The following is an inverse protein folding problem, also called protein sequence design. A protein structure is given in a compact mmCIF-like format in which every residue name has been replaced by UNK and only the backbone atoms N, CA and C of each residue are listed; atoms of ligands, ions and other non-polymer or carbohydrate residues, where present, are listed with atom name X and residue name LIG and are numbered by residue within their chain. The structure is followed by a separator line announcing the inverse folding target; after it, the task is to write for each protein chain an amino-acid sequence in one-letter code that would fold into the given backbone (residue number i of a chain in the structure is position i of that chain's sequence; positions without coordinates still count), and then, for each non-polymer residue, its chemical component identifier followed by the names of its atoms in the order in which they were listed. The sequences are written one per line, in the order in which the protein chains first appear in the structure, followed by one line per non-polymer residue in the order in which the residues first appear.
data_IF_481342129662
#
_entry.id   IF_481342129662
#
_cell.length_a   1.000
_cell.length_b   1.000
_cell.length_c   1.000
_cell.angle_alpha   90.00
_cell.angle_beta   90.00
_cell.angle_gamma   90.00
#
_symmetry.space_group_name_H-M   'P 1'
#
loop_
_entity.id
_entity.type
_entity.pdbx_description
1 polymer ?
#
# COMPACT_ATOMS: atom_id res chain seq x y z
N UNK A 1 16.25 -26.35 -4.63
CA UNK A 1 16.42 -26.48 -6.03
C UNK A 1 15.88 -24.81 -6.90
N UNK A 2 16.77 -24.20 -7.03
CA UNK A 2 16.01 -22.82 -8.02
C UNK A 2 15.01 -23.00 -8.98
N UNK A 3 14.19 -21.86 -8.53
CA UNK A 3 13.30 -21.76 -10.04
C UNK A 3 13.83 -21.56 -11.15
N UNK A 4 15.02 -21.07 -11.13
CA UNK A 4 15.62 -20.59 -12.12
C UNK A 4 16.16 -22.07 -13.15
N UNK A 5 16.42 -23.40 -12.47
CA UNK A 5 16.85 -24.58 -12.86
C UNK A 5 15.49 -25.37 -13.28
N UNK A 6 14.69 -24.97 -13.10
CA UNK A 6 13.63 -25.48 -13.39
C UNK A 6 12.82 -24.88 -14.24
N UNK A 7 12.75 -23.86 -14.89
CA UNK A 7 12.47 -23.25 -16.16
C UNK A 7 13.38 -23.48 -16.83
N UNK A 8 14.54 -23.59 -17.00
CA UNK A 8 15.61 -24.03 -17.86
C UNK A 8 15.29 -25.26 -18.01
N UNK A 9 15.40 -26.56 -17.72
CA UNK A 9 14.89 -28.03 -18.11
C UNK A 9 14.08 -27.89 -19.16
N UNK A 10 13.00 -26.91 -18.85
CA UNK A 10 11.80 -26.94 -19.83
C UNK A 10 11.70 -25.78 -21.02
N UNK A 11 12.45 -25.39 -21.24
CA UNK A 11 13.31 -24.43 -21.99
C UNK A 11 13.97 -25.23 -23.14
N UNK A 12 14.57 -26.29 -22.50
CA UNK A 12 15.58 -27.24 -23.43
C UNK A 12 15.12 -27.63 -23.87
N UNK A 13 13.74 -28.63 -23.33
CA UNK A 13 13.17 -29.90 -24.15
C UNK A 13 11.92 -29.49 -24.64
N UNK A 14 11.47 -28.13 -25.12
CA UNK A 14 10.14 -27.58 -25.39
C UNK A 14 10.46 -25.99 -26.06
N UNK A 15 10.11 -25.88 -27.26
CA UNK A 15 10.66 -24.84 -28.27
C UNK A 15 10.13 -23.53 -27.23
N UNK A 16 9.99 -23.30 -26.04
CA UNK A 16 9.32 -21.95 -25.36
C UNK A 16 10.57 -21.56 -25.03
N UNK A 17 10.83 -20.07 -25.14
CA UNK A 17 11.32 -18.78 -24.41
C UNK A 17 11.44 -18.79 -22.98
N UNK A 18 11.73 -18.81 -21.68
CA UNK A 18 12.21 -18.29 -20.85
C UNK A 18 11.37 -17.40 -20.56
N UNK A 19 11.12 -16.37 -21.40
CA UNK A 19 10.45 -15.04 -21.87
C UNK A 19 8.70 -15.40 -21.89
N UNK A 20 8.65 -16.75 -22.82
CA UNK A 20 7.43 -16.93 -22.59
C UNK A 20 6.20 -17.54 -21.81
N UNK A 21 6.87 -18.20 -20.92
CA UNK A 21 6.71 -18.85 -19.77
C UNK A 21 6.35 -17.78 -18.68
N UNK A 22 7.19 -16.82 -18.48
CA UNK A 22 6.57 -15.60 -17.85
C UNK A 22 5.39 -14.83 -17.91
N UNK A 23 4.87 -14.78 -19.19
CA UNK A 23 4.15 -13.89 -20.27
C UNK A 23 2.95 -14.89 -20.29
N UNK A 24 2.33 -15.48 -19.34
CA UNK A 24 1.24 -16.38 -19.41
C UNK A 24 1.21 -17.68 -20.24
N UNK A 25 2.20 -18.07 -20.45
CA UNK A 25 2.33 -19.39 -21.44
C UNK A 25 2.26 -20.31 -20.50
N UNK A 26 2.93 -20.14 -19.28
CA UNK A 26 2.94 -21.27 -18.28
C UNK A 26 1.82 -21.15 -17.52
N UNK A 27 0.89 -20.76 -17.67
CA UNK A 27 -0.41 -21.27 -16.77
C UNK A 27 -1.31 -21.65 -18.14
N UNK A 28 -1.58 -21.61 -18.99
CA UNK A 28 -1.80 -22.30 -20.22
C UNK A 28 -1.06 -23.53 -20.34
N UNK A 29 -0.34 -24.02 -20.31
CA UNK A 29 0.24 -25.19 -20.53
C UNK A 29 -0.10 -26.23 -18.89
N UNK A 30 -0.55 -25.55 -18.11
CA UNK A 30 -0.67 -25.49 -16.99
C UNK A 30 0.61 -25.92 -15.72
N UNK A 31 1.40 -25.37 -16.12
CA UNK A 31 2.82 -25.15 -15.24
C UNK A 31 2.45 -23.86 -14.03
N UNK A 32 2.11 -24.59 -13.21
CA UNK A 32 1.67 -23.68 -11.99
C UNK A 32 3.08 -22.88 -11.79
N UNK A 33 2.92 -21.60 -12.18
CA UNK A 33 3.36 -20.55 -11.49
C UNK A 33 3.44 -20.50 -9.86
N UNK A 34 4.75 -21.29 -9.32
CA UNK A 34 5.02 -21.41 -8.14
C UNK A 34 4.94 -19.80 -7.39
N UNK A 35 4.77 -19.07 -7.98
CA UNK A 35 4.79 -17.81 -6.98
C UNK A 35 3.27 -17.68 -6.51
N UNK A 36 2.36 -18.27 -6.98
CA UNK A 36 0.97 -18.40 -6.55
C UNK A 36 0.91 -19.45 -5.62
N UNK A 37 1.97 -20.32 -5.12
CA UNK A 37 1.39 -21.63 -4.28
C UNK A 37 2.27 -20.90 -2.72
N UNK A 38 2.83 -19.79 -2.45
CA UNK A 38 2.61 -19.92 -1.08
C UNK A 38 1.75 -19.95 -0.07
N UNK A 39 1.89 -20.51 0.81
CA UNK A 39 0.70 -20.25 1.81
C UNK A 39 0.55 -19.53 1.79
N UNK A 40 -0.48 -19.03 1.43
CA UNK A 40 -0.91 -17.45 2.19
C UNK A 40 -1.45 -17.58 3.02
N UNK A 41 -0.47 -16.69 4.40
CA UNK A 41 -0.64 -16.17 6.19
C UNK A 41 -2.33 -15.80 5.88
N UNK A 42 -2.93 -16.39 6.87
CA UNK A 42 -4.62 -16.16 6.89
C UNK A 42 -4.81 -14.86 6.90
N UNK A 43 -5.53 -13.76 6.67
CA UNK A 43 -5.95 -12.46 6.74
C UNK A 43 -6.17 -12.34 8.32
N UNK A 44 -4.70 -11.34 8.87
CA UNK A 44 -5.06 -11.03 10.19
C UNK A 44 -5.78 -10.23 10.77
N UNK A 45 -6.56 -10.35 11.69
CA UNK A 45 -7.62 -10.17 11.93
C UNK A 45 -6.99 -8.58 13.12
N UNK A 46 -7.28 -7.57 12.84
CA UNK A 46 -6.70 -6.06 13.86
C UNK A 46 -8.32 -5.65 14.53
N UNK A 47 -7.83 -5.16 15.88
CA UNK A 47 -8.89 -4.34 15.92
C UNK A 47 -8.38 -2.73 16.07
N UNK A 48 -9.75 -2.17 15.64
CA UNK A 48 -9.47 -0.23 15.16
C UNK A 48 -10.79 0.17 15.99
N UNK A 49 -9.35 1.51 16.92
CA UNK A 49 -10.58 2.21 17.93
C UNK A 49 -10.50 3.36 16.76
N UNK A 50 -12.23 3.91 16.70
CA UNK A 50 -12.67 4.99 15.70
C UNK A 50 -13.17 5.88 16.68
N UNK A 51 -13.07 7.43 16.11
CA UNK A 51 -13.60 8.33 16.89
C UNK A 51 -12.76 8.67 18.22
N UNK A 52 -11.58 8.62 18.16
CA UNK A 52 -11.14 8.51 19.53
C UNK A 52 -10.77 10.18 19.62
N UNK A 53 -11.00 11.28 20.54
CA UNK A 53 -11.00 12.66 20.34
C UNK A 53 -9.75 12.70 21.13
N UNK A 54 -8.72 13.58 20.49
CA UNK A 54 -7.64 14.40 20.59
C UNK A 54 -7.14 14.26 22.02
N UNK A 55 -8.07 14.83 22.57
CA UNK A 55 -7.61 15.09 24.26
C UNK A 55 -7.37 13.91 24.81
N UNK A 56 -7.71 12.70 24.20
CA UNK A 56 -7.18 11.46 24.66
C UNK A 56 -5.49 10.72 24.42
N UNK A 57 -4.78 10.92 25.10
CA UNK A 57 -3.42 10.65 24.88
C UNK A 57 -3.19 9.06 24.44
N UNK A 58 -2.08 8.48 23.40
CA UNK A 58 -1.61 7.24 23.07
C UNK A 58 -1.33 6.21 24.64
N UNK A 59 -1.22 7.16 25.52
CA UNK A 59 -0.67 6.43 26.87
C UNK A 59 -1.75 5.77 27.29
N UNK A 60 -3.34 6.42 27.49
CA UNK A 60 -4.39 6.33 27.53
C UNK A 60 -4.94 4.85 27.15
N UNK A 61 -5.24 4.61 25.85
CA UNK A 61 -5.42 3.94 24.78
C UNK A 61 -4.39 2.32 24.80
N UNK A 62 -3.13 2.61 25.17
CA UNK A 62 -2.43 1.65 25.16
C UNK A 62 -2.60 1.27 26.56
N UNK A 63 -3.06 1.85 27.64
CA UNK A 63 -2.98 1.21 28.93
C UNK A 63 -4.40 0.44 28.83
N UNK A 64 -5.51 0.70 28.57
CA UNK A 64 -6.70 0.46 28.16
C UNK A 64 -6.68 -1.30 27.65
N UNK A 65 -5.73 -1.07 27.11
CA UNK A 65 -5.45 -2.06 25.75
C UNK A 65 -4.51 -2.68 26.02
N UNK A 66 -3.16 -2.60 27.01
CA UNK A 66 -2.59 -3.81 28.00
C UNK A 66 -3.51 -4.30 29.06
N UNK A 67 -4.44 -3.87 30.01
CA UNK A 67 -5.34 -4.37 30.87
C UNK A 67 -5.29 -5.71 30.22
N UNK A 68 -5.87 -5.94 29.28
CA UNK A 68 -5.83 -7.59 28.42
C UNK A 68 -4.77 -8.30 28.22
N UNK A 69 -3.77 -7.85 27.21
CA UNK A 69 -2.76 -8.25 26.48
C UNK A 69 -1.97 -7.73 26.09
N UNK A 70 -0.65 -7.83 25.61
CA UNK A 70 0.39 -6.97 25.03
C UNK A 70 0.31 -7.25 23.37
N UNK A 71 -0.32 -6.14 22.39
CA UNK A 71 -0.56 -5.93 21.72
C UNK A 71 0.79 -6.55 20.39
N UNK A 72 0.91 -7.07 19.89
CA UNK A 72 1.82 -7.37 18.92
C UNK A 72 2.48 -6.36 17.81
N UNK A 73 1.28 -5.14 17.83
CA UNK A 73 1.83 -4.37 16.77
C UNK A 73 0.71 -3.43 16.84
N UNK A 74 0.83 -1.72 17.31
CA UNK A 74 -0.07 -0.37 17.16
C UNK A 74 0.56 0.60 15.97
N UNK A 75 -0.74 1.23 16.27
CA UNK A 75 -0.48 2.65 15.25
C UNK A 75 -1.50 3.27 15.26
N UNK A 76 -0.77 4.88 15.52
CA UNK A 76 -1.94 6.01 15.66
C UNK A 76 -2.08 6.93 14.34
N UNK A 77 -3.33 7.19 13.90
CA UNK A 77 -3.38 7.75 13.20
C UNK A 77 -4.59 9.18 12.62
N UNK A 78 -3.45 10.28 13.42
CA UNK A 78 -4.15 11.43 13.72
C UNK A 78 -5.27 12.21 12.60
N UNK A 79 -6.60 12.17 12.67
CA UNK A 79 -7.49 13.34 11.84
C UNK A 79 -7.77 14.40 11.89
N UNK A 80 -8.41 15.34 11.21
CA UNK A 80 -8.13 16.48 11.67
C UNK A 80 -9.18 16.65 13.11
N UNK A 81 -10.24 15.97 13.60
CA UNK A 81 -11.24 16.26 14.01
C UNK A 81 -11.04 15.02 15.33
N UNK A 82 -10.54 13.78 14.78
CA UNK A 82 -10.46 12.52 15.69
C UNK A 82 -9.21 11.88 15.37
N UNK A 83 -9.01 10.78 16.66
CA UNK A 83 -8.24 9.76 16.18
C UNK A 83 -8.41 8.57 15.98
N UNK A 84 -7.80 8.34 14.74
CA UNK A 84 -7.93 6.42 15.10
C UNK A 84 -7.13 5.74 15.58
N UNK A 85 -7.23 4.51 16.50
CA UNK A 85 -5.70 3.89 16.85
C UNK A 85 -5.97 2.01 16.58
N UNK A 86 -4.93 1.67 16.02
CA UNK A 86 -5.24 -0.02 15.24
C UNK A 86 -4.48 -0.24 16.28
N UNK A 87 -5.09 -1.26 16.51
CA UNK A 87 -4.11 -2.84 17.65
C UNK A 87 -4.22 -4.22 16.58
N UNK A 88 -2.80 -5.18 16.90
CA UNK A 88 -2.73 -6.60 16.51
C UNK A 88 -2.43 -7.28 17.70
N UNK A 89 -3.42 -8.33 18.03
CA UNK A 89 -3.37 -9.36 18.99
C UNK A 89 -3.04 -10.79 18.67
N UNK A 90 -2.23 -12.02 19.21
CA UNK A 90 -2.00 -13.05 19.17
C UNK A 90 -3.16 -13.70 19.20
N UNK A 91 -4.11 -13.22 20.20
CA UNK A 91 -5.32 -14.20 20.38
C UNK A 91 -6.63 -13.22 20.21
N UNK A 92 -7.40 -13.91 19.46
CA UNK A 92 -8.48 -13.32 18.82
C UNK A 92 -9.74 -13.64 20.19
N UNK A 93 -9.61 -14.09 20.85
CA UNK A 93 -10.62 -14.53 22.18
C UNK A 93 -10.35 -12.63 22.70
N UNK A 94 -9.21 -12.11 22.96
CA UNK A 94 -8.85 -11.09 23.66
C UNK A 94 -9.29 -9.79 22.59
N UNK A 95 -9.71 -9.63 21.30
CA UNK A 95 -10.13 -8.66 20.82
C UNK A 95 -11.49 -8.35 20.82
N UNK A 96 -12.46 -10.08 21.06
CA UNK A 96 -13.75 -9.60 21.03
C UNK A 96 -14.18 -9.00 22.88
N UNK A 97 -13.27 -9.54 23.52
CA UNK A 97 -13.48 -8.67 24.89
C UNK A 97 -13.90 -7.42 24.95
N UNK A 98 -12.36 -6.94 24.75
CA UNK A 98 -11.96 -5.28 24.16
C UNK A 98 -13.36 -4.76 23.58
N UNK A 99 -13.87 -5.49 22.36
CA UNK A 99 -14.75 -4.43 21.57
C UNK A 99 -16.06 -4.64 22.42
N UNK A 100 -16.17 -5.79 23.35
CA UNK A 100 -17.59 -5.78 24.12
C UNK A 100 -17.71 -4.44 25.25
N UNK A 101 -16.46 -5.03 26.06
CA UNK A 101 -16.18 -3.68 26.89
C UNK A 101 -16.22 -2.21 26.50
N UNK A 102 -15.12 -1.74 25.62
CA UNK A 102 -15.48 -0.72 25.28
C UNK A 102 -16.19 0.27 23.78
N UNK A 103 -16.49 -0.65 22.97
CA UNK A 103 -17.61 -0.35 21.89
C UNK A 103 -18.46 0.37 22.66
N UNK A 104 -18.96 1.93 22.08
CA UNK A 104 -19.68 2.74 22.70
C UNK A 104 -19.98 3.40 24.13
N UNK A 105 -18.47 3.36 24.75
CA UNK A 105 -18.28 3.83 25.99
C UNK A 105 -18.04 5.12 25.56
N UNK A 106 -18.49 6.50 26.44
CA UNK A 106 -18.03 7.55 26.59
C UNK A 106 -16.75 7.50 27.03
N UNK A 107 -16.09 8.00 26.15
CA UNK A 107 -14.60 8.67 26.69
C UNK A 107 -14.30 9.79 26.48
N UNK A 108 -14.37 10.75 27.81
CA UNK A 108 -14.39 11.93 27.50
C UNK A 108 -15.26 12.85 27.30
N UNK A 109 -15.44 13.59 26.24
CA UNK A 109 -16.10 14.11 25.47
C UNK A 109 -16.71 13.49 24.17
N UNK A 110 -16.33 12.14 23.92
CA UNK A 110 -16.22 11.68 22.50
C UNK A 110 -17.14 10.09 23.07
N UNK A 111 -17.82 9.78 21.81
CA UNK A 111 -17.97 8.16 21.79
C UNK A 111 -17.11 7.55 21.22
N UNK A 112 -16.81 6.45 21.46
CA UNK A 112 -15.31 5.30 20.66
C UNK A 112 -16.44 4.48 20.69
N UNK A 113 -15.80 3.85 19.15
CA UNK A 113 -16.45 2.79 18.56
C UNK A 113 -15.08 1.75 18.06
N UNK A 114 -15.56 0.68 18.53
CA UNK A 114 -14.17 -0.05 18.14
C UNK A 114 -14.54 -1.44 17.57
N UNK A 115 -13.82 -1.59 16.74
CA UNK A 115 -14.36 -2.43 15.63
C UNK A 115 -13.14 -3.73 15.17
N UNK A 116 -13.54 -4.99 15.31
CA UNK A 116 -12.80 -5.96 14.66
C UNK A 116 -12.77 -6.07 13.32
N UNK A 117 -11.40 -5.38 12.21
CA UNK A 117 -11.16 -5.81 11.19
C UNK A 117 -10.59 -6.41 10.48
N UNK A 118 -10.79 -7.28 9.28
CA UNK A 118 -9.79 -7.75 8.42
C UNK A 118 -8.96 -7.13 7.67
N UNK A 119 -7.98 -6.74 7.40
CA UNK A 119 -7.30 -6.16 6.74
C UNK A 119 -7.21 -7.29 5.54
N UNK A 120 -8.13 -6.86 4.24
CA UNK A 120 -7.97 -7.41 3.38
C UNK A 120 -6.55 -6.99 2.51
N UNK A 121 -5.77 -7.67 2.16
CA UNK A 121 -4.70 -7.19 1.47
C UNK A 121 -5.11 -6.77 0.14
N UNK A 122 -4.74 -5.16 -0.04
CA UNK A 122 -5.23 -4.57 -1.40
C UNK A 122 -4.28 -5.27 -2.62
N UNK A 123 -5.51 -5.90 -3.80
CA UNK A 123 -4.96 -6.75 -4.73
C UNK A 123 -3.53 -6.00 -5.70
N UNK A 124 -2.61 -6.51 -5.21
CA UNK A 124 -1.30 -5.98 -5.89
C UNK A 124 -2.16 -5.18 -7.45
N UNK A 125 -2.22 -3.81 -7.55
CA UNK A 125 -1.96 -2.78 -8.02
C UNK A 125 -1.16 -3.37 -9.78
N UNK A 126 0.02 -4.28 -9.06
CA UNK A 126 0.97 -4.46 -10.42
C UNK A 126 0.45 -5.47 -11.49
N UNK A 127 -0.62 -6.46 -11.12
CA UNK A 127 -1.36 -7.15 -11.72
C UNK A 127 -2.07 -6.72 -12.64
N UNK A 128 -3.13 -6.01 -12.35
CA UNK A 128 -4.13 -4.91 -12.87
C UNK A 128 -3.39 -4.48 -14.09
N UNK A 129 -2.32 -3.46 -13.89
CA UNK A 129 -1.44 -3.09 -15.57
C UNK A 129 -1.64 -3.60 -16.98
N UNK A 130 -1.25 -4.95 -16.24
CA UNK A 130 -1.11 -6.04 -17.45
C UNK A 130 -2.47 -6.40 -18.55
N UNK A 131 -3.61 -6.41 -17.87
CA UNK A 131 -4.18 -6.70 -18.99
C UNK A 131 -5.01 -5.66 -20.04
N UNK A 132 -5.03 -4.51 -19.63
CA UNK A 132 -5.55 -3.81 -20.12
C UNK A 132 -4.85 -2.85 -21.53
N UNK A 133 -3.43 -3.59 -21.52
CA UNK A 133 -2.55 -3.19 -22.75
C UNK A 133 -2.83 -3.98 -23.83
N UNK A 134 -3.90 -4.90 -23.88
CA UNK A 134 -4.23 -5.88 -25.38
C UNK A 134 -5.47 -5.83 -26.12
N UNK A 135 -5.92 -4.10 -26.09
CA UNK A 135 -6.78 -3.62 -27.37
C UNK A 135 -6.27 -2.11 -27.20
N UNK A 136 -5.03 -1.88 -27.71
CA UNK A 136 -4.75 -0.61 -28.49
C UNK A 136 -3.67 -0.94 -29.94
N UNK A 137 -4.34 -1.13 -31.00
CA UNK A 137 -4.12 -0.52 -31.98
C UNK A 137 -3.45 0.59 -32.19
N UNK A 138 -2.13 0.85 -31.86
CA UNK A 138 -1.34 1.48 -32.02
C UNK A 138 0.25 1.35 -32.04
N UNK A 139 0.76 1.37 -33.74
CA UNK A 139 2.24 1.37 -34.08
C UNK A 139 3.04 2.69 -33.61
N UNK A 140 3.85 2.68 -32.98
CA UNK A 140 5.24 3.67 -32.33
C UNK A 140 4.71 4.62 -31.65
N UNK A 141 4.62 4.72 -30.32
CA UNK A 141 5.09 5.75 -29.79
C UNK A 141 6.28 5.72 -29.50
N UNK A 142 7.36 6.25 -30.53
CA UNK A 142 8.68 6.40 -30.33
C UNK A 142 8.56 7.33 -28.58
N UNK A 143 9.45 6.85 -28.41
CA UNK A 143 10.38 7.61 -26.99
C UNK A 143 10.58 9.32 -27.57
N UNK A 144 10.24 9.81 -26.94
CA UNK A 144 10.88 11.25 -26.90
C UNK A 144 11.00 11.80 -25.31
N UNK A 145 11.87 11.24 -24.57
CA UNK A 145 12.10 11.64 -23.33
C UNK A 145 12.85 12.78 -23.49
N UNK A 146 12.75 13.97 -22.66
CA UNK A 146 13.45 15.63 -22.64
C UNK A 146 12.54 16.17 -23.25
N UNK A 147 10.81 16.46 -22.60
CA UNK A 147 10.91 18.56 -22.41
C UNK A 147 11.82 19.03 -21.74
N UNK A 148 12.62 19.75 -21.97
CA UNK A 148 13.91 20.48 -21.56
C UNK A 148 13.40 21.13 -20.14
N UNK A 149 14.00 20.69 -19.02
CA UNK A 149 13.56 21.54 -18.01
C UNK A 149 13.87 23.17 -18.31
N UNK A 150 12.70 24.05 -17.98
CA UNK A 150 12.86 25.42 -17.93
C UNK A 150 13.96 25.44 -16.76
N UNK A 151 15.12 26.04 -16.56
CA UNK A 151 16.11 26.83 -15.47
C UNK A 151 15.68 27.96 -15.59
N UNK A 152 15.79 28.28 -13.60
CA UNK A 152 14.96 29.29 -13.80
C UNK A 152 16.13 30.64 -14.44
N UNK A 153 15.70 31.95 -14.97
CA UNK A 153 16.09 32.63 -16.03
C UNK A 153 17.80 33.03 -14.65
N UNK A 154 18.97 32.95 -15.46
CA UNK A 154 20.32 33.45 -14.70
C UNK A 154 20.00 35.13 -14.42
N UNK A 155 20.72 35.41 -13.25
CA UNK A 155 20.50 36.59 -12.76
C UNK A 155 21.07 37.91 -13.81
N UNK A 156 21.66 37.69 -14.76
CA UNK A 156 22.49 38.39 -16.29
C UNK A 156 20.89 38.52 -16.90
N UNK A 157 20.05 37.53 -16.76
CA UNK A 157 18.91 37.83 -17.71
C UNK A 157 17.92 38.91 -16.85
N UNK A 158 17.82 38.77 -15.97
CA UNK A 158 16.44 39.29 -15.04
C UNK A 158 17.07 40.86 -15.44
N UNK A 159 18.80 40.98 -15.47
CA UNK A 159 18.92 42.62 -15.27
C UNK A 159 19.05 42.96 -16.45
N UNK A 160 19.37 42.73 -17.62
CA UNK A 160 19.04 42.42 -19.04
C UNK A 160 17.18 42.85 -19.25
N UNK A 161 16.52 42.57 -18.71
CA UNK A 161 15.43 42.79 -18.79
C UNK A 161 14.68 44.00 -17.68
N UNK A 162 15.44 44.13 -16.50
CA UNK A 162 14.91 45.20 -15.91
C UNK A 162 15.55 46.75 -16.90
N UNK A 163 17.00 46.63 -17.64
CA UNK A 163 17.57 47.16 -18.29
C UNK A 163 16.47 47.94 -19.63
N UNK A 164 15.92 46.75 -20.25
CA UNK A 164 15.10 46.94 -21.09
C UNK A 164 13.73 47.79 -20.88
N UNK A 165 13.41 47.52 -19.52
CA UNK A 165 12.15 48.19 -18.97
C UNK A 165 12.55 49.40 -18.61
N UNK A 166 13.27 50.18 -18.04
CA UNK A 166 13.85 51.31 -17.69
C UNK A 166 14.36 52.81 -18.60
N UNK A 167 14.58 51.48 -20.06
CA UNK A 167 14.95 52.27 -21.15
C UNK A 167 13.81 52.70 -21.80
N UNK A 168 12.80 51.84 -21.71
CA UNK A 168 11.62 51.81 -22.30
C UNK A 168 10.46 53.36 -21.74
N UNK A 169 10.99 53.96 -20.78
CA UNK A 169 10.59 55.23 -19.98
C UNK A 169 11.06 56.09 -20.42
#
# INVERSE_FOLDING_TARGET
MSVDNALDNIVDEKKYRRRDLRNSLASRIGIEDRLSSRPREPPKKRLRFLNVPLDVSDFTLEDMVKEFAEPIYYNFYDHKDFRSAVFEFEDPSVMERVVEKYNGTPLNEGTITVEIFEQERRPDRRRRNLRDSRRGVGRGSRGSHYKRQDRPPTEDQLNAELENYMKSS
#
